data_IF_793354388932
#
_entry.id   IF_793354388932
#
_cell.length_a   1.000
_cell.length_b   1.000
_cell.length_c   1.000
_cell.angle_alpha   90.00
_cell.angle_beta   90.00
_cell.angle_gamma   90.00
#
_symmetry.space_group_name_H-M   'P 1'
#
loop_
_entity.id
_entity.type
_entity.pdbx_description
1 polymer ?
#
# COMPACT_ATOMS: atom_id res chain seq x y z
N UNK A 1 -3.68 16.73 -18.04
CA UNK A 1 -4.52 15.49 -17.96
C UNK A 1 -3.86 14.25 -17.92
N UNK A 2 -3.67 13.22 -16.69
CA UNK A 2 -3.13 12.26 -16.48
C UNK A 2 -4.38 11.17 -16.28
N UNK A 3 -5.27 11.22 -16.97
CA UNK A 3 -6.19 10.22 -17.04
C UNK A 3 -5.97 8.63 -17.09
N UNK A 4 -5.15 8.28 -17.65
CA UNK A 4 -4.72 7.23 -17.70
C UNK A 4 -3.41 6.71 -17.47
N UNK A 5 -2.71 7.56 -16.43
CA UNK A 5 -1.56 7.27 -15.83
C UNK A 5 -1.88 6.12 -14.91
N UNK A 6 -0.50 5.05 -14.26
CA UNK A 6 -0.96 4.24 -13.39
C UNK A 6 0.92 4.80 -12.36
N UNK A 7 0.24 4.37 -11.31
CA UNK A 7 1.60 4.85 -10.04
C UNK A 7 1.79 3.62 -9.57
N UNK A 8 3.05 3.47 -8.87
CA UNK A 8 3.44 2.60 -8.17
C UNK A 8 3.52 3.08 -6.81
N UNK A 9 3.15 2.25 -5.98
CA UNK A 9 3.10 2.60 -4.30
C UNK A 9 3.97 1.36 -4.01
N UNK A 10 4.29 2.29 -2.78
CA UNK A 10 5.34 0.93 -2.16
C UNK A 10 5.61 1.52 -0.51
N UNK A 11 6.02 0.98 0.66
CA UNK A 11 6.40 1.19 1.97
C UNK A 11 7.62 0.50 2.41
N UNK A 12 8.38 1.68 2.17
CA UNK A 12 10.08 0.93 2.95
C UNK A 12 10.11 0.07 3.70
N UNK A 13 10.45 -1.20 3.51
CA UNK A 13 10.57 -2.55 4.50
C UNK A 13 9.46 -3.14 5.12
N UNK A 14 7.97 -2.31 4.19
CA UNK A 14 7.01 -3.27 4.67
C UNK A 14 6.07 -4.08 3.63
N UNK A 15 5.33 -5.10 4.13
CA UNK A 15 4.62 -6.00 3.08
C UNK A 15 3.08 -5.56 2.94
N UNK A 16 2.64 -5.30 2.09
CA UNK A 16 1.58 -5.08 1.77
C UNK A 16 0.45 -5.93 1.58
N UNK A 17 -1.04 -6.13 2.10
CA UNK A 17 -2.05 -6.94 1.66
C UNK A 17 -3.27 -5.80 1.00
N UNK A 18 -3.81 -6.62 -0.55
CA UNK A 18 -4.85 -5.66 -1.18
C UNK A 18 -6.44 -6.40 -0.27
N UNK A 19 -7.24 -5.77 0.48
CA UNK A 19 -8.24 -6.60 1.12
C UNK A 19 -9.29 -6.17 0.57
N UNK A 20 -9.44 -5.17 -0.37
CA UNK A 20 -10.68 -4.71 -0.73
C UNK A 20 -10.34 -3.48 -2.28
N UNK A 21 -9.84 -3.95 -3.65
CA UNK A 21 -9.50 -3.07 -4.72
C UNK A 21 -11.07 -2.41 -5.06
N UNK A 22 -11.50 -1.40 -4.78
CA UNK A 22 -13.12 -0.98 -5.51
C UNK A 22 -14.11 -1.09 -4.53
N UNK A 23 -14.00 -1.86 -3.25
CA UNK A 23 -14.83 -1.96 -2.33
C UNK A 23 -15.62 -2.91 -2.65
N UNK A 24 -14.99 -3.91 -3.84
CA UNK A 24 -15.71 -5.16 -3.97
C UNK A 24 -14.58 -6.23 -2.79
N UNK A 25 -15.40 -6.95 -1.75
CA UNK A 25 -14.86 -8.15 -1.16
C UNK A 25 -14.64 -8.92 -1.61
N UNK A 26 -12.82 -8.99 -2.20
CA UNK A 26 -12.28 -10.21 -2.92
C UNK A 26 -11.51 -10.96 -1.52
N UNK A 27 -11.25 -12.05 -2.08
CA UNK A 27 -10.01 -12.84 -0.81
C UNK A 27 -8.77 -11.94 -0.99
N UNK A 28 -8.29 -11.90 -0.20
CA UNK A 28 -7.04 -11.29 0.12
C UNK A 28 -5.81 -11.66 -0.09
N UNK A 29 -5.14 -10.33 -0.70
CA UNK A 29 -4.21 -10.74 -1.58
C UNK A 29 -3.20 -11.57 -1.08
N UNK A 30 -2.31 -12.25 -1.92
CA UNK A 30 -1.06 -12.68 -1.27
C UNK A 30 0.03 -10.98 -0.67
N UNK A 31 0.96 -11.72 0.46
CA UNK A 31 1.64 -10.46 0.65
C UNK A 31 2.91 -10.11 -0.13
N UNK A 32 2.62 -8.81 -0.75
CA UNK A 32 3.44 -7.62 -1.65
C UNK A 32 3.89 -6.91 -1.58
N UNK A 33 5.48 -5.99 -2.09
CA UNK A 33 5.66 -4.84 -1.78
C UNK A 33 5.43 -3.78 -1.92
N UNK A 34 4.81 -4.10 -3.28
CA UNK A 34 4.76 -2.87 -4.15
C UNK A 34 3.16 -3.49 -4.53
N UNK A 35 2.36 -2.21 -5.17
CA UNK A 35 1.34 -1.77 -5.82
C UNK A 35 0.84 -1.42 -7.01
N UNK A 36 0.41 -1.66 -7.92
CA UNK A 36 0.58 -0.53 -9.15
C UNK A 36 -1.62 0.05 -9.26
N UNK A 37 -1.51 1.05 -9.02
CA UNK A 37 -2.96 1.85 -9.23
C UNK A 37 -3.16 2.89 -10.43
N UNK A 38 -4.18 2.46 -10.89
CA UNK A 38 -4.58 3.65 -12.01
C UNK A 38 -5.54 4.27 -11.56
N UNK A 39 -4.92 5.65 -12.19
CA UNK A 39 -5.90 7.37 -11.70
C UNK A 39 -7.39 7.03 -11.65
N UNK A 40 -8.03 7.02 -10.77
CA UNK A 40 -9.98 6.76 -10.38
C UNK A 40 -10.22 5.62 -9.61
N UNK A 41 -8.90 4.41 -9.38
CA UNK A 41 -9.47 3.75 -8.31
C UNK A 41 -9.25 4.02 -7.17
N UNK A 42 -9.64 2.74 -6.26
CA UNK A 42 -9.54 2.90 -4.88
C UNK A 42 -9.15 1.36 -4.33
N UNK A 43 -8.38 1.03 -3.88
CA UNK A 43 -7.52 -0.07 -2.87
C UNK A 43 -7.53 -0.08 -1.56
N UNK A 44 -7.89 -0.74 -0.79
CA UNK A 44 -7.99 -1.04 0.87
C UNK A 44 -7.02 -1.63 1.01
N UNK A 45 -5.63 -1.28 1.78
CA UNK A 45 -4.19 -2.39 2.20
C UNK A 45 -4.47 -2.64 3.73
N UNK A 46 -4.16 -3.33 4.14
CA UNK A 46 -3.27 -3.86 5.13
C UNK A 46 -1.86 -4.03 5.26
N UNK A 47 -1.24 -3.22 6.13
CA UNK A 47 -0.22 -2.93 6.27
C UNK A 47 -0.18 -3.39 7.78
N UNK A 48 1.01 -4.14 8.23
CA UNK A 48 1.19 -4.61 9.53
C UNK A 48 2.43 -3.80 9.87
N UNK A 49 2.73 -2.51 10.90
CA UNK A 49 3.71 -2.61 11.25
C UNK A 49 5.19 -3.01 12.15
N UNK A 50 6.57 -2.77 11.98
CA UNK A 50 7.05 -3.40 12.83
C UNK A 50 7.06 -3.50 14.01
N UNK A 51 7.55 -4.33 15.17
CA UNK A 51 7.79 -4.04 16.10
C UNK A 51 9.04 -3.30 16.55
N UNK A 52 9.30 -2.01 15.92
CA UNK A 52 10.55 -1.33 16.02
C UNK A 52 10.80 -0.24 16.52
N UNK A 53 10.40 0.38 17.85
CA UNK A 53 10.72 1.49 18.29
C UNK A 53 11.33 2.23 18.11
N UNK A 54 12.31 1.65 16.95
CA UNK A 54 13.36 2.68 16.57
C UNK A 54 12.97 4.04 16.05
N UNK A 55 12.51 4.70 16.04
CA UNK A 55 12.85 6.14 16.10
C UNK A 55 13.34 7.12 17.25
N UNK A 56 14.60 7.14 17.25
CA UNK A 56 15.24 8.49 17.75
C UNK A 56 14.71 9.48 16.65
N UNK A 57 13.58 10.12 16.47
CA UNK A 57 13.50 10.99 15.94
C UNK A 57 14.61 12.20 16.17
N UNK A 58 15.97 11.78 15.01
CA UNK A 58 16.94 12.53 14.95
C UNK A 58 16.20 13.86 14.27
N UNK A 59 15.50 14.82 15.29
CA UNK A 59 15.56 16.63 15.12
C UNK A 59 16.77 16.81 15.64
N UNK A 60 17.52 18.13 14.70
CA UNK A 60 18.14 19.15 14.59
C UNK A 60 18.80 19.05 15.99
#
# INVERSE_FOLDING_TARGET
MRALDQLEFSIDGHQLRAIAPSGESLEPSKLITNITINIGQQIDLLVVAKNTTDMSFGWL
#
